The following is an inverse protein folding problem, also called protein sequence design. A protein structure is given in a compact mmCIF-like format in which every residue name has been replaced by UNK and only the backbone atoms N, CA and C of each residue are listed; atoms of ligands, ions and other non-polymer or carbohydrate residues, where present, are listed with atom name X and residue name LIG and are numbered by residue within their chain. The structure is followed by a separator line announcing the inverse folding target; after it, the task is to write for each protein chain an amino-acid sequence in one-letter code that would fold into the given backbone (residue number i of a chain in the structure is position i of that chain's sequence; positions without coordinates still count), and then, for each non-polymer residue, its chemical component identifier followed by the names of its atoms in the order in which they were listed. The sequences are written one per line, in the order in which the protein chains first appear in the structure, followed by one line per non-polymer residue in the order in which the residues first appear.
data_IF_320164462395
#
_entry.id   IF_320164462395
#
_cell.length_a   1.000
_cell.length_b   1.000
_cell.length_c   1.000
_cell.angle_alpha   90.00
_cell.angle_beta   90.00
_cell.angle_gamma   90.00
#
_symmetry.space_group_name_H-M   'P 1'
#
loop_
_entity.id
_entity.type
_entity.pdbx_description
1 polymer ?
#
# COMPACT_ATOMS: atom_id res chain seq x y z
N UNK A 1 -24.22 -4.11 3.28
CA UNK A 1 -24.95 -3.30 4.10
C UNK A 1 -24.93 -4.34 5.39
N UNK A 2 -24.89 -2.71 6.73
CA UNK A 2 -24.82 -3.25 7.84
C UNK A 2 -25.67 -3.68 8.91
N UNK A 3 -25.47 -5.05 9.20
CA UNK A 3 -26.23 -5.82 9.74
C UNK A 3 -26.87 -5.68 11.18
N UNK A 4 -25.45 -5.05 11.89
CA UNK A 4 -25.28 -5.05 13.55
C UNK A 4 -25.09 -6.28 14.07
N UNK A 5 -25.40 -7.68 13.56
CA UNK A 5 -24.54 -8.90 13.37
C UNK A 5 -23.83 -9.48 13.41
N UNK A 6 -22.50 -9.87 13.59
CA UNK A 6 -21.08 -10.18 13.02
C UNK A 6 -21.15 -11.50 11.91
N UNK A 7 -21.29 -11.98 10.61
CA UNK A 7 -21.81 -12.98 10.42
C UNK A 7 -20.57 -13.52 9.64
N UNK A 8 -19.64 -13.87 10.38
CA UNK A 8 -18.34 -14.59 10.67
C UNK A 8 -17.76 -15.84 9.69
N UNK A 9 -18.57 -16.76 9.47
CA UNK A 9 -18.94 -18.04 9.13
C UNK A 9 -19.06 -17.85 7.27
N UNK A 10 -19.86 -16.67 7.56
CA UNK A 10 -20.50 -16.24 5.82
C UNK A 10 -19.14 -15.31 5.31
N UNK A 11 -18.92 -14.66 5.91
CA UNK A 11 -17.61 -13.72 5.54
C UNK A 11 -15.90 -15.05 5.29
N UNK A 12 -15.61 -15.61 5.97
CA UNK A 12 -15.10 -16.92 5.81
C UNK A 12 -15.26 -17.30 4.51
N UNK A 13 -16.03 -17.58 4.29
CA UNK A 13 -16.64 -18.64 3.44
C UNK A 13 -16.58 -17.25 1.53
N UNK A 14 -17.19 -16.20 1.79
CA UNK A 14 -17.21 -15.42 0.68
C UNK A 14 -15.48 -14.74 0.66
N UNK A 15 -14.54 -14.59 1.21
CA UNK A 15 -12.73 -14.73 1.04
C UNK A 15 -12.86 -15.75 0.31
N UNK A 16 -12.37 -16.67 0.84
CA UNK A 16 -12.36 -17.99 0.49
C UNK A 16 -12.62 -18.08 -1.11
N UNK A 17 -14.28 -17.95 -1.42
CA UNK A 17 -14.62 -17.99 -3.20
C UNK A 17 -13.18 -16.82 -3.76
N UNK A 18 -13.00 -15.65 -3.43
CA UNK A 18 -12.70 -14.88 -3.94
C UNK A 18 -10.73 -15.32 -3.98
N UNK A 19 -10.27 -16.34 -3.26
CA UNK A 19 -8.72 -16.45 -2.84
C UNK A 19 -9.44 -17.84 -3.66
N UNK A 20 -9.87 -18.36 -4.65
CA UNK A 20 -9.89 -19.35 -5.17
C UNK A 20 -10.50 -19.42 -6.85
N UNK A 21 -10.53 -17.52 -6.86
CA UNK A 21 -11.65 -17.15 -7.93
C UNK A 21 -10.00 -16.91 -9.18
N UNK A 22 -8.97 -17.34 -9.17
CA UNK A 22 -8.07 -17.56 -10.24
C UNK A 22 -6.84 -16.12 -9.85
N UNK A 23 -7.25 -15.00 -8.94
CA UNK A 23 -5.80 -14.45 -8.75
C UNK A 23 -5.21 -15.15 -7.81
N UNK A 24 -3.85 -14.30 -7.84
CA UNK A 24 -2.37 -14.60 -7.29
C UNK A 24 -1.93 -13.38 -6.64
N UNK A 25 -1.26 -13.53 -5.45
CA UNK A 25 -0.09 -12.74 -5.20
C UNK A 25 0.86 -12.53 -6.14
N UNK A 26 0.99 -10.99 -5.93
CA UNK A 26 2.23 -10.36 -7.30
C UNK A 26 3.40 -11.10 -6.69
N UNK A 27 4.51 -11.50 -7.63
CA UNK A 27 5.59 -11.98 -6.82
C UNK A 27 6.81 -10.69 -6.26
N UNK A 28 6.55 -9.67 -6.43
CA UNK A 28 7.10 -8.48 -5.38
C UNK A 28 5.86 -7.38 -5.12
N UNK A 29 5.73 -7.42 -3.94
CA UNK A 29 4.92 -6.16 -3.04
C UNK A 29 4.74 -5.24 -3.49
N UNK A 30 6.19 -4.35 -4.08
CA UNK A 30 5.42 -3.10 -4.27
C UNK A 30 5.31 -2.84 -5.80
N UNK A 31 5.41 -4.06 -6.32
CA UNK A 31 4.85 -3.90 -7.95
C UNK A 31 3.40 -3.61 -8.24
N UNK A 32 2.63 -3.54 -6.59
CA UNK A 32 1.23 -3.75 -6.50
C UNK A 32 0.49 -1.82 -6.58
N UNK A 33 2.05 -1.04 -6.72
CA UNK A 33 1.75 0.26 -6.42
C UNK A 33 2.57 1.53 -7.06
N UNK A 34 3.18 0.70 -7.95
CA UNK A 34 3.74 1.35 -9.63
C UNK A 34 2.76 1.79 -10.26
N UNK A 35 3.43 2.91 -11.45
CA UNK A 35 2.54 2.93 -12.52
C UNK A 35 1.83 2.37 -14.22
N UNK A 36 2.58 0.76 -13.63
CA UNK A 36 1.92 -0.46 -14.15
C UNK A 36 1.41 -1.25 -13.34
N UNK A 37 0.90 -0.85 -12.48
CA UNK A 37 0.35 -1.49 -11.54
C UNK A 37 -1.19 -2.44 -11.97
N UNK A 38 -1.73 -2.23 -12.91
CA UNK A 38 -2.73 -2.33 -13.80
C UNK A 38 -2.61 -4.25 -14.48
N UNK A 39 -1.20 -4.25 -14.31
CA UNK A 39 -1.22 -5.09 -14.96
C UNK A 39 -0.48 -6.48 -13.68
N UNK A 40 -0.37 -6.27 -12.34
CA UNK A 40 -0.89 -7.02 -11.33
C UNK A 40 -2.06 -8.39 -11.27
N UNK A 41 -1.46 -9.65 -11.19
CA UNK A 41 -2.17 -10.76 -10.62
C UNK A 41 -3.30 -10.81 -9.18
N UNK A 42 -3.14 -9.02 -8.85
CA UNK A 42 -2.97 -9.40 -7.39
C UNK A 42 -4.51 -8.57 -7.29
N UNK A 43 -4.48 -7.92 -8.49
CA UNK A 43 -5.74 -6.52 -8.46
C UNK A 43 -7.10 -7.23 -8.76
N UNK A 44 -7.94 -7.35 -7.99
CA UNK A 44 -9.71 -7.56 -7.73
C UNK A 44 -9.78 -6.31 -8.88
N UNK A 45 -10.49 -5.39 -8.06
CA UNK A 45 -10.80 -4.32 -8.90
C UNK A 45 -9.96 -2.76 -8.16
N UNK A 46 -9.29 -1.88 -9.18
CA UNK A 46 -8.76 -0.91 -8.71
C UNK A 46 -9.89 0.32 -9.05
N UNK A 47 -9.47 1.43 -8.78
CA UNK A 47 -9.74 2.90 -9.73
C UNK A 47 -8.83 3.43 -10.27
N UNK A 48 -8.95 3.28 -11.96
CA UNK A 48 -8.19 3.01 -13.08
C UNK A 48 -7.75 4.56 -13.20
N UNK A 49 -6.32 4.85 -13.20
CA UNK A 49 -5.31 5.94 -13.61
C UNK A 49 -5.14 6.06 -15.08
N UNK A 50 -4.79 6.63 -15.89
CA UNK A 50 -4.06 6.97 -17.23
C UNK A 50 -2.98 8.02 -16.87
N UNK A 51 -2.90 9.00 -16.07
CA UNK A 51 -2.30 10.10 -16.15
C UNK A 51 -2.63 11.39 -17.31
N UNK A 52 -3.20 11.12 -17.82
CA UNK A 52 -3.85 11.47 -19.65
C UNK A 52 -5.39 11.81 -19.65
N UNK A 53 -6.19 10.72 -19.44
CA UNK A 53 -7.71 10.62 -20.16
C UNK A 53 -8.46 10.68 -18.23
N UNK A 54 -7.93 9.48 -17.95
CA UNK A 54 -8.46 9.19 -15.84
C UNK A 54 -7.26 9.53 -15.19
N UNK A 55 -7.74 11.22 -15.10
CA UNK A 55 -7.00 11.35 -14.02
C UNK A 55 -7.29 12.16 -13.07
N UNK A 56 -6.96 12.73 -11.67
CA UNK A 56 -7.42 13.24 -10.71
C UNK A 56 -6.57 13.85 -9.66
N UNK A 57 -6.60 14.73 -8.91
CA UNK A 57 -6.10 15.20 -7.93
C UNK A 57 -6.03 13.86 -6.49
N UNK A 58 -6.69 13.43 -6.48
CA UNK A 58 -6.98 12.05 -5.33
C UNK A 58 -6.11 11.19 -5.78
N UNK A 59 -5.67 10.52 -7.51
CA UNK A 59 -4.45 9.76 -7.22
C UNK A 59 -3.46 10.17 -7.19
N UNK A 60 -2.93 11.64 -7.41
CA UNK A 60 -1.90 12.08 -7.14
C UNK A 60 -1.41 12.36 -5.46
N UNK A 61 -2.88 12.42 -4.64
CA UNK A 61 -2.57 12.46 -3.39
C UNK A 61 -2.08 11.34 -2.20
N UNK A 62 -1.93 9.88 -3.38
CA UNK A 62 -1.32 9.17 -2.75
C UNK A 62 0.34 8.98 -2.63
N UNK A 63 0.83 10.02 -3.45
CA UNK A 63 1.89 10.14 -3.59
C UNK A 63 2.75 11.63 -3.15
N UNK A 64 1.92 12.39 -3.57
CA UNK A 64 3.18 14.08 -3.40
C UNK A 64 2.49 14.34 -2.18
N UNK A 65 1.44 13.65 -1.21
CA UNK A 65 1.23 14.47 0.22
C UNK A 65 2.31 13.96 1.13
N UNK A 66 3.04 12.74 0.64
CA UNK A 66 4.14 12.57 1.57
C UNK A 66 5.42 12.60 0.67
N UNK A 67 6.01 13.54 0.04
CA UNK A 67 7.04 13.96 -0.63
C UNK A 67 7.46 14.94 0.17
N UNK A 68 8.37 15.10 1.00
CA UNK A 68 9.00 16.43 1.70
C UNK A 68 10.32 16.53 1.48
N UNK A 69 10.95 17.48 1.87
CA UNK A 69 12.42 17.65 2.11
C UNK A 69 13.07 17.40 0.83
N UNK A 70 13.89 16.46 1.38
CA UNK A 70 15.31 16.14 0.31
C UNK A 70 14.77 15.07 -0.11
N UNK A 71 13.58 14.56 -0.44
CA UNK A 71 13.07 13.68 -1.08
C UNK A 71 12.97 14.21 -3.05
N UNK A 72 13.69 13.45 -3.74
CA UNK A 72 13.46 13.66 -5.00
C UNK A 72 12.27 13.58 -6.07
N UNK A 73 10.99 14.16 -5.86
CA UNK A 73 9.40 13.99 -5.95
C UNK A 73 9.85 13.74 -7.62
N UNK A 74 10.37 14.07 -8.19
CA UNK A 74 10.47 13.24 -9.97
C UNK A 74 11.17 11.75 -10.47
N UNK A 75 12.44 11.93 -9.63
CA UNK A 75 13.44 10.84 -9.75
C UNK A 75 13.08 9.71 -9.25
N UNK A 76 12.64 9.47 -8.06
CA UNK A 76 11.82 9.04 -6.87
C UNK A 76 10.80 8.56 -7.10
N UNK A 77 9.91 9.51 -7.13
CA UNK A 77 8.50 9.17 -7.30
C UNK A 77 7.47 9.24 -8.55
N UNK A 78 8.18 9.88 -9.89
CA UNK A 78 7.45 10.00 -10.75
C UNK A 78 7.00 11.08 -10.87
N UNK A 79 6.94 12.09 -10.70
CA UNK A 79 6.02 13.27 -10.39
C UNK A 79 6.92 14.63 -9.96
N UNK A 80 6.11 15.62 -11.05
CA UNK A 80 7.11 17.18 -10.21
C UNK A 80 6.13 17.70 -8.53
N UNK A 81 5.46 16.77 -8.28
CA UNK A 81 4.69 17.19 -6.89
C UNK A 81 5.04 17.29 -6.20
N UNK A 82 5.13 17.87 -4.80
CA UNK A 82 5.74 17.41 -3.78
C UNK A 82 4.59 18.56 -2.65
N UNK A 83 3.90 17.99 -2.11
CA UNK A 83 2.90 18.90 -1.12
C UNK A 83 2.90 18.50 0.39
N UNK A 84 3.71 17.17 0.88
CA UNK A 84 4.17 17.21 1.87
C UNK A 84 2.97 16.80 3.37
N UNK A 85 3.04 17.19 3.93
CA UNK A 85 2.36 16.54 4.98
C UNK A 85 2.01 15.37 5.86
N UNK A 86 1.67 14.19 4.79
CA UNK A 86 1.44 13.06 5.19
C UNK A 86 2.90 12.75 5.53
N UNK A 87 2.67 11.81 7.02
CA UNK A 87 3.58 11.21 7.48
C UNK A 87 3.46 9.76 8.33
N UNK A 88 4.00 8.66 8.27
CA UNK A 88 3.71 7.41 9.24
C UNK A 88 3.80 8.22 10.72
N UNK A 89 3.11 7.67 11.66
CA UNK A 89 3.63 7.48 13.06
C UNK A 89 4.36 6.69 13.47
N UNK A 90 4.44 6.83 14.59
CA UNK A 90 5.56 6.09 15.21
C UNK A 90 5.13 4.66 15.50
N UNK A 91 3.62 4.68 16.11
CA UNK A 91 2.91 2.87 15.70
C UNK A 91 3.38 2.39 14.97
N UNK A 92 3.21 2.83 13.64
CA UNK A 92 3.00 2.30 12.66
C UNK A 92 4.30 1.52 12.09
N UNK A 93 5.54 2.60 12.23
CA UNK A 93 6.88 1.93 12.16
C UNK A 93 7.47 1.10 12.89
N UNK A 94 6.74 1.06 14.09
CA UNK A 94 6.95 -0.28 15.18
C UNK A 94 6.65 -0.93 14.83
N UNK A 95 5.48 -1.32 14.24
CA UNK A 95 5.41 -3.14 13.19
C UNK A 95 5.93 -3.67 12.53
N UNK A 96 7.20 -2.51 12.54
CA UNK A 96 8.59 -3.21 11.51
C UNK A 96 9.78 -2.72 12.18
N UNK A 97 9.96 -1.97 13.24
CA UNK A 97 11.30 -2.18 13.61
C UNK A 97 10.85 -1.44 15.31
N UNK A 98 10.82 -1.64 16.10
CA UNK A 98 10.45 -1.70 17.12
C UNK A 98 11.36 -0.41 17.99
N UNK A 99 12.44 -0.37 17.40
CA UNK A 99 13.37 0.70 17.65
C UNK A 99 13.49 2.34 16.78
N UNK A 100 12.25 2.05 15.28
CA UNK A 100 12.46 2.93 14.19
C UNK A 100 13.78 3.01 13.22
N UNK A 101 14.57 1.68 13.59
CA UNK A 101 15.65 1.25 12.61
C UNK A 101 15.26 0.33 11.65
N UNK A 102 14.65 0.68 10.73
CA UNK A 102 14.18 -0.24 9.51
C UNK A 102 15.52 -0.88 8.72
N UNK A 103 16.77 -0.99 8.60
CA UNK A 103 17.80 -1.45 8.44
C UNK A 103 17.79 -2.95 9.00
N UNK A 104 17.45 -2.56 10.10
CA UNK A 104 17.11 -4.37 10.87
C UNK A 104 15.97 -4.98 10.77
N UNK A 105 14.93 -4.74 9.63
CA UNK A 105 13.93 -5.13 9.23
C UNK A 105 13.96 -6.33 7.81
N UNK A 106 13.69 -7.35 7.67
CA UNK A 106 13.23 -8.25 6.36
C UNK A 106 12.01 -8.04 6.02
N UNK A 107 11.26 -7.10 6.32
CA UNK A 107 10.15 -6.85 6.01
C UNK A 107 9.85 -5.99 4.45
N UNK A 108 9.40 -7.00 3.47
CA UNK A 108 9.66 -5.87 2.27
C UNK A 108 8.15 -4.80 2.29
N UNK A 109 8.02 -5.08 3.35
CA UNK A 109 6.20 -3.82 3.22
C UNK A 109 6.81 -2.61 4.05
N UNK A 110 7.76 -2.66 4.63
CA UNK A 110 8.19 -1.40 5.29
C UNK A 110 8.83 -0.29 4.53
N UNK A 111 7.71 0.10 3.43
CA UNK A 111 8.22 1.14 2.62
C UNK A 111 7.86 2.63 3.06
N UNK A 112 9.00 3.30 3.51
CA UNK A 112 9.26 4.47 4.56
C UNK A 112 10.59 5.32 4.49
N UNK A 113 10.99 6.78 4.17
CA UNK A 113 11.52 7.43 3.88
C UNK A 113 12.01 7.92 4.96
N UNK A 114 13.37 7.61 5.98
CA UNK A 114 13.92 7.74 7.09
C UNK A 114 15.53 8.85 7.11
N UNK A 115 15.44 9.39 5.84
CA UNK A 115 16.84 10.36 6.25
C UNK A 115 16.45 11.62 6.08
N UNK A 116 17.00 12.33 7.21
CA UNK A 116 16.72 13.16 7.78
C UNK A 116 15.64 13.65 8.33
N UNK A 117 15.11 12.65 9.02
CA UNK A 117 13.92 12.60 9.47
C UNK A 117 13.53 12.14 10.77
N UNK A 118 12.91 12.16 11.97
CA UNK A 118 12.92 12.05 13.07
C UNK A 118 11.79 10.63 13.74
N UNK A 119 12.06 9.95 14.44
CA UNK A 119 11.29 8.45 14.56
C UNK A 119 9.41 9.14 14.65
N UNK A 120 9.72 10.14 15.72
CA UNK A 120 8.22 10.75 16.46
C UNK A 120 7.94 12.22 15.92
N UNK A 121 6.75 12.47 16.22
CA UNK A 121 6.30 13.62 15.46
C UNK A 121 5.85 14.41 16.91
N UNK A 122 6.08 15.15 17.25
CA UNK A 122 6.43 16.25 18.39
C UNK A 122 5.95 17.59 18.21
N UNK A 123 5.88 17.73 16.62
CA UNK A 123 5.41 18.62 16.15
C UNK A 123 4.46 18.78 14.86
N UNK A 124 3.32 18.68 14.96
CA UNK A 124 2.59 18.60 13.04
C UNK A 124 2.89 19.13 12.50
N UNK A 125 3.69 20.26 12.59
CA UNK A 125 4.12 21.41 11.27
C UNK A 125 5.25 20.95 10.30
N UNK A 126 6.27 20.61 11.74
CA UNK A 126 7.18 19.83 11.12
C UNK A 126 7.51 18.82 10.43
N UNK A 127 7.63 18.99 8.98
CA UNK A 127 7.39 17.77 7.74
C UNK A 127 8.30 17.16 7.90
N UNK A 128 9.82 17.36 8.87
CA UNK A 128 11.00 16.86 8.56
C UNK A 128 10.32 15.71 10.08
N UNK A 129 9.85 15.60 10.93
CA UNK A 129 8.92 14.63 11.71
C UNK A 129 8.32 13.69 11.84
N UNK A 130 8.92 12.33 12.01
CA UNK A 130 7.81 11.27 11.55
C UNK A 130 8.59 10.72 9.52
N UNK A 131 8.28 9.79 9.96
CA UNK A 131 8.70 9.02 8.24
C UNK A 131 7.98 9.42 7.09
N UNK A 132 8.26 9.47 5.92
CA UNK A 132 7.55 9.23 5.01
C UNK A 132 7.36 8.57 4.26
N UNK A 133 6.23 7.90 4.40
CA UNK A 133 5.56 6.61 3.55
C UNK A 133 5.95 7.11 1.66
N UNK A 134 6.56 5.61 1.05
CA UNK A 134 7.14 5.81 -0.21
C UNK A 134 6.38 4.21 -1.01
N UNK A 135 5.48 3.82 -0.30
CA UNK A 135 4.33 3.07 -0.95
C UNK A 135 4.41 3.15 -2.32
N UNK A 136 3.70 4.26 -2.94
CA UNK A 136 2.84 4.60 -4.08
C UNK A 136 4.17 5.23 -4.57
N UNK A 137 4.27 5.02 -6.27
CA UNK A 137 5.28 5.81 -7.54
C UNK A 137 4.22 5.86 -8.34
N UNK A 138 4.58 6.56 -9.11
CA UNK A 138 4.14 6.91 -10.63
C UNK A 138 5.65 6.47 -11.32
N UNK A 139 6.12 5.99 -11.29
CA UNK A 139 7.56 4.90 -11.39
C UNK A 139 7.23 3.38 -12.08
N UNK A 140 7.26 2.67 -13.73
CA UNK A 140 6.68 1.61 -13.77
C UNK A 140 7.99 0.42 -13.38
N UNK A 141 8.02 -0.64 -13.65
CA UNK A 141 8.85 -1.71 -12.92
C UNK A 141 10.22 -1.66 -13.63
N UNK A 142 10.06 -1.06 -14.87
CA UNK A 142 11.24 -0.93 -15.97
C UNK A 142 12.35 1.00 -15.73
N UNK A 143 11.34 1.29 -14.44
CA UNK A 143 11.84 2.59 -14.15
C UNK A 143 11.51 3.52 -14.58
N UNK A 144 10.36 4.04 -15.61
CA UNK A 144 9.76 4.54 -16.48
C UNK A 144 9.12 5.68 -15.66
N UNK A 145 8.42 7.11 -16.28
CA UNK A 145 7.76 7.58 -15.69
C UNK A 145 6.26 7.60 -16.35
N UNK A 146 5.31 7.49 -15.38
CA UNK A 146 4.05 7.65 -16.32
C UNK A 146 3.81 8.13 -17.76
N UNK A 147 2.66 8.52 -18.08
CA UNK A 147 2.47 9.01 -18.98
C UNK A 147 1.88 10.28 -19.53
N UNK A 148 1.72 11.02 -17.99
CA UNK A 148 1.23 12.81 -18.25
C UNK A 148 2.70 13.38 -18.79
N UNK A 149 2.53 13.86 -19.82
CA UNK A 149 3.77 14.53 -20.23
C UNK A 149 4.02 16.22 -19.14
N UNK A 150 3.69 16.69 -18.37
CA UNK A 150 3.52 17.59 -17.46
C UNK A 150 4.29 16.89 -16.39
N UNK A 151 4.04 15.50 -16.02
CA UNK A 151 4.40 14.77 -14.78
C UNK A 151 4.08 15.14 -13.64
N UNK A 152 2.72 15.27 -13.68
CA UNK A 152 2.01 15.55 -12.83
C UNK A 152 0.87 14.66 -12.25
N UNK A 153 0.09 13.75 -12.69
CA UNK A 153 -0.84 13.10 -12.98
C UNK A 153 -0.34 11.36 -12.69
N UNK A 154 -0.58 10.77 -11.78
CA UNK A 154 0.11 9.25 -11.79
C UNK A 154 -1.01 8.33 -12.81
N UNK A 155 -0.02 7.35 -13.59
CA UNK A 155 -0.63 6.29 -14.06
C UNK A 155 -1.26 5.07 -13.05
N UNK A 156 -0.79 4.92 -11.73
CA UNK A 156 -1.09 4.50 -10.55
C UNK A 156 -2.16 4.13 -10.36
N UNK A 157 -2.87 3.04 -10.12
CA UNK A 157 -3.96 2.56 -10.18
C UNK A 157 -3.98 2.70 -8.55
N UNK A 158 -5.41 3.19 -8.00
CA UNK A 158 -5.54 2.61 -6.55
C UNK A 158 -6.31 1.34 -5.93
N UNK A 159 -5.84 0.71 -5.86
CA UNK A 159 -6.39 -0.86 -5.83
C UNK A 159 -6.90 -1.02 -4.34
N UNK A 160 -8.52 -0.60 -4.45
CA UNK A 160 -9.62 -0.82 -3.68
C UNK A 160 -9.61 -2.16 -3.21
N UNK A 161 -9.40 -3.11 -4.17
CA UNK A 161 -9.31 -4.35 -3.47
C UNK A 161 -8.46 -5.33 -4.41
N UNK A 162 -7.93 -5.96 -3.39
CA UNK A 162 -6.77 -6.91 -3.58
C UNK A 162 -6.63 -8.18 -2.98
N UNK A 163 -6.07 -9.45 -3.99
CA UNK A 163 -6.13 -10.40 -3.35
C UNK A 163 -5.98 -10.61 -1.83
N UNK A 164 -4.54 -9.85 -1.43
CA UNK A 164 -4.02 -9.97 -0.16
C UNK A 164 -5.23 -9.86 0.96
N UNK A 165 -6.16 -8.89 0.48
CA UNK A 165 -7.31 -8.05 1.74
C UNK A 165 -7.80 -9.41 1.87
N UNK A 166 -8.12 -10.51 0.65
CA UNK A 166 -9.29 -11.71 0.97
C UNK A 166 -8.23 -12.57 1.66
N UNK A 167 -7.36 -12.50 1.87
CA UNK A 167 -6.83 -13.72 2.75
C UNK A 167 -6.96 -12.95 4.45
N UNK A 168 -6.54 -11.97 4.43
CA UNK A 168 -6.36 -11.19 5.37
C UNK A 168 -8.44 -11.49 6.06
N UNK A 169 -9.13 -10.99 5.20
CA UNK A 169 -10.25 -11.09 5.30
C UNK A 169 -10.83 -12.70 6.11
N UNK A 170 -10.38 -13.44 5.28
CA UNK A 170 -10.51 -15.12 5.42
C UNK A 170 -9.91 -15.09 6.89
N UNK A 171 -8.79 -15.05 7.42
CA UNK A 171 -8.15 -15.46 8.48
C UNK A 171 -8.55 -15.26 9.38
N UNK A 172 -9.08 -13.92 9.42
CA UNK A 172 -9.54 -12.80 10.72
C UNK A 172 -11.28 -13.70 10.60
N UNK A 173 -11.70 -13.95 9.58
CA UNK A 173 -13.06 -14.16 9.82
C UNK A 173 -13.41 -15.85 10.46
N UNK A 174 -12.23 -16.87 10.05
CA UNK A 174 -12.18 -18.12 10.53
C UNK A 174 -11.64 -18.20 11.87
N UNK A 175 -11.07 -17.15 12.73
CA UNK A 175 -10.57 -17.16 13.74
C UNK A 175 -12.08 -16.91 14.67
N UNK A 176 -12.43 -15.74 13.85
CA UNK A 176 -13.76 -15.49 14.92
C UNK A 176 -14.99 -16.30 14.90
N UNK A 177 -15.58 -17.21 13.57
CA UNK A 177 -16.09 -17.70 13.72
C UNK A 177 -15.75 -19.35 14.03
N UNK A 178 -14.57 -19.26 15.10
CA UNK A 178 -14.02 -20.82 15.97
C UNK A 178 -13.67 -21.68 15.01
N UNK A 179 -13.00 -21.82 13.30
CA UNK A 179 -12.78 -22.16 12.66
C UNK A 179 -11.28 -22.61 12.54
N UNK A 180 -11.02 -22.99 11.53
CA UNK A 180 -9.77 -23.92 11.47
C UNK A 180 -8.13 -22.72 11.66
N UNK A 181 -7.69 -22.76 13.01
CA UNK A 181 -6.31 -21.40 13.37
C UNK A 181 -5.19 -21.97 12.28
N UNK A 182 -5.07 -23.46 11.33
CA UNK A 182 -3.66 -23.24 11.00
C UNK A 182 -4.58 -22.89 9.77
N UNK A 183 -5.55 -23.19 8.40
CA UNK A 183 -5.65 -22.61 8.06
C UNK A 183 -5.39 -20.92 7.50
N UNK A 184 -6.16 -20.47 8.86
CA UNK A 184 -6.41 -18.84 9.05
C UNK A 184 -4.68 -18.47 9.50
N UNK A 185 -3.71 -18.93 10.20
CA UNK A 185 -2.22 -18.80 9.88
C UNK A 185 -1.43 -18.79 8.53
N UNK A 186 -2.06 -20.28 7.57
CA UNK A 186 -1.48 -20.62 6.33
C UNK A 186 -1.64 -19.15 5.80
N UNK A 187 -2.76 -18.39 5.65
CA UNK A 187 -3.41 -17.45 4.77
C UNK A 187 -2.54 -16.24 4.75
N UNK A 188 -2.23 -15.76 6.32
CA UNK A 188 -1.40 -14.86 6.79
C UNK A 188 -0.23 -14.95 6.06
N UNK A 189 0.44 -15.85 6.30
CA UNK A 189 1.78 -16.81 5.97
C UNK A 189 2.20 -16.29 4.46
N UNK A 190 0.95 -16.62 3.27
CA UNK A 190 1.14 -16.28 2.62
C UNK A 190 1.55 -15.02 1.68
N UNK A 191 0.89 -13.74 2.73
CA UNK A 191 1.54 -12.03 2.48
C UNK A 191 3.03 -12.28 2.83
N UNK A 192 3.61 -13.30 3.92
CA UNK A 192 4.65 -12.57 4.56
C UNK A 192 6.04 -13.29 4.18
N UNK A 193 5.81 -14.12 2.70
CA UNK A 193 7.03 -14.51 1.89
C UNK A 193 7.80 -13.53 1.75
#
# INVERSE_FOLDING_TARGET
VYTGIPQWSTAAEYAKKVMDAGFSLAPNYGDNFLADNNTSPEMILPICYDGVQTRSWSGLFFIASFISGDMNALDDFGTKEAWGGNRARMALVKKFASDGDLSKTADTRASFWTTDRTFEINKPTEFTEGYSVTKFKNITKSGQIGHDPNQQFPDMDFPLFRLAEANLTFAEATLRAGGDKQAALSAINQLRK
#
